data_IF_198999163012
#
_entry.id   IF_198999163012
#
_cell.length_a   1.000
_cell.length_b   1.000
_cell.length_c   1.000
_cell.angle_alpha   90.00
_cell.angle_beta   90.00
_cell.angle_gamma   90.00
#
_symmetry.space_group_name_H-M   'P 1'
#
loop_
_entity.id
_entity.type
_entity.pdbx_description
1 polymer ?
#
# COMPACT_ATOMS: atom_id res chain seq x y z
N UNK A 1 -8.88 2.26 -8.98
CA UNK A 1 -7.60 3.38 -9.59
C UNK A 1 -7.19 2.87 -10.79
N UNK A 2 -7.03 4.07 -11.80
CA UNK A 2 -6.91 3.28 -13.53
C UNK A 2 -5.53 3.79 -13.46
N UNK A 3 -4.47 2.84 -13.87
CA UNK A 3 -3.02 2.87 -13.68
C UNK A 3 -2.66 2.79 -15.07
N UNK A 4 -2.36 4.13 -16.10
CA UNK A 4 -2.10 3.90 -17.06
C UNK A 4 -0.36 4.42 -16.93
N UNK A 5 0.68 3.98 -15.75
CA UNK A 5 1.91 4.04 -15.68
C UNK A 5 1.99 3.34 -14.96
N UNK A 6 2.12 3.71 -13.34
CA UNK A 6 2.47 3.55 -12.12
C UNK A 6 1.42 4.60 -11.17
N UNK A 7 0.09 4.19 -10.69
CA UNK A 7 -0.65 4.44 -9.73
C UNK A 7 -0.01 4.11 -8.36
N UNK A 8 0.51 5.77 -7.77
CA UNK A 8 0.63 5.45 -6.21
C UNK A 8 -0.02 6.64 -5.11
N UNK A 9 -0.51 6.03 -4.45
CA UNK A 9 -0.55 6.92 -3.37
C UNK A 9 0.32 7.56 -2.64
N UNK A 10 -0.36 8.37 -1.73
CA UNK A 10 0.30 8.83 -0.51
C UNK A 10 1.40 7.93 0.19
N UNK A 11 2.62 8.21 0.62
CA UNK A 11 3.72 7.59 1.89
C UNK A 11 2.39 7.34 2.80
N UNK A 12 2.24 5.88 3.99
CA UNK A 12 1.94 5.90 5.09
C UNK A 12 2.61 4.72 6.14
N UNK A 13 1.84 4.77 7.21
CA UNK A 13 2.22 3.95 7.96
C UNK A 13 0.94 3.42 8.60
N UNK A 14 0.84 1.85 8.87
CA UNK A 14 -0.42 1.29 9.81
C UNK A 14 0.14 1.05 10.93
N UNK A 15 -0.75 1.89 12.03
CA UNK A 15 0.21 1.33 13.48
C UNK A 15 -0.23 0.36 14.00
N UNK A 16 -1.26 -0.16 13.13
CA UNK A 16 -2.11 -1.37 14.25
C UNK A 16 -2.49 -2.54 12.75
N UNK A 17 -1.86 -2.71 11.82
CA UNK A 17 -1.77 -3.17 10.63
C UNK A 17 -3.23 -3.00 9.52
N UNK A 18 -3.48 -3.45 8.79
CA UNK A 18 -4.63 -3.41 7.62
C UNK A 18 -4.69 -4.40 6.92
N UNK A 19 -6.44 -4.66 6.91
CA UNK A 19 -6.68 -5.81 6.12
C UNK A 19 -7.23 -5.75 4.39
N UNK A 20 -6.97 -6.29 3.29
CA UNK A 20 -7.05 -5.89 2.15
C UNK A 20 -7.89 -6.74 1.88
N UNK A 21 -8.74 -6.22 0.49
CA UNK A 21 -9.15 -7.06 -0.38
C UNK A 21 -9.18 -6.46 -1.69
N UNK A 22 -8.41 -7.33 -2.70
CA UNK A 22 -7.84 -6.91 -3.70
C UNK A 22 -9.10 -7.61 -4.91
N UNK A 23 -9.34 -6.82 -5.64
CA UNK A 23 -10.60 -7.30 -6.64
C UNK A 23 -10.02 -6.63 -8.39
N UNK A 24 -9.23 -7.22 -8.84
CA UNK A 24 -8.74 -7.25 -10.11
C UNK A 24 -9.76 -6.76 -10.92
N UNK A 25 -9.96 -5.39 -11.62
CA UNK A 25 -10.72 -5.29 -12.67
C UNK A 25 -10.34 -5.75 -13.84
N UNK A 26 -8.79 -5.53 -14.42
CA UNK A 26 -7.68 -6.40 -15.40
C UNK A 26 -7.38 -7.35 -15.24
N UNK A 27 -6.83 -8.74 -15.75
CA UNK A 27 -6.76 -9.53 -15.58
C UNK A 27 -5.14 -9.62 -14.84
N UNK A 28 -4.34 -9.17 -15.22
CA UNK A 28 -2.79 -8.62 -14.63
C UNK A 28 -2.92 -7.30 -13.33
N UNK A 29 -3.98 -7.16 -12.80
CA UNK A 29 -3.88 -5.91 -12.14
C UNK A 29 -3.63 -6.53 -10.46
N UNK A 30 -2.38 -6.08 -10.01
CA UNK A 30 -2.05 -6.07 -8.74
C UNK A 30 -1.89 -5.24 -7.68
N UNK A 31 -2.25 -5.27 -6.38
CA UNK A 31 -1.36 -4.05 -5.38
C UNK A 31 -0.17 -4.30 -4.56
N UNK A 32 0.81 -3.51 -4.80
CA UNK A 32 1.48 -3.76 -4.23
C UNK A 32 2.06 -2.98 -2.82
N UNK A 33 1.67 -3.87 -1.66
CA UNK A 33 2.09 -3.99 -0.59
C UNK A 33 3.04 -3.98 0.11
N UNK A 34 3.16 -3.84 1.87
CA UNK A 34 4.60 -4.41 2.51
C UNK A 34 5.34 -5.55 2.38
N UNK A 35 4.24 -6.54 1.98
CA UNK A 35 4.55 -7.94 1.95
C UNK A 35 5.22 -8.20 -0.02
N UNK A 36 4.78 -7.70 -0.51
CA UNK A 36 5.18 -7.81 -1.86
C UNK A 36 3.60 -7.63 -3.05
N UNK A 37 3.77 -8.38 -3.84
CA UNK A 37 2.60 -7.90 -5.00
C UNK A 37 1.43 -9.21 -4.64
N UNK A 38 0.37 -8.66 -4.78
CA UNK A 38 -0.89 -9.06 -4.47
C UNK A 38 -2.08 -9.06 -5.43
N UNK A 39 -2.32 -10.11 -6.26
CA UNK A 39 -2.86 -10.13 -7.25
C UNK A 39 -4.71 -10.43 -6.67
N UNK A 40 -5.42 -10.96 -7.23
CA UNK A 40 -6.87 -11.58 -6.68
C UNK A 40 -7.19 -12.11 -4.97
N UNK A 41 -8.30 -11.52 -4.53
CA UNK A 41 -7.84 -12.43 -2.62
C UNK A 41 -7.53 -11.11 -1.50
N UNK A 42 -6.99 -12.00 -0.34
CA UNK A 42 -6.76 -11.19 0.28
C UNK A 42 -5.38 -10.98 1.30
N UNK A 43 -5.41 -9.91 1.56
CA UNK A 43 -4.07 -9.61 2.04
C UNK A 43 -4.02 -8.99 3.31
N UNK A 44 -3.14 -8.93 4.76
CA UNK A 44 -2.99 -8.28 5.86
C UNK A 44 -1.33 -7.66 5.93
N UNK A 45 -1.45 -6.51 6.05
CA UNK A 45 -0.28 -5.54 6.27
C UNK A 45 0.08 -5.94 8.11
N UNK A 46 1.35 -6.69 8.46
CA UNK A 46 1.59 -6.25 9.88
C UNK A 46 1.65 -5.01 10.80
N UNK A 47 0.91 -5.12 11.74
CA UNK A 47 1.12 -3.97 12.65
C UNK A 47 2.90 -3.04 12.71
N UNK A 48 2.75 -1.95 12.29
CA UNK A 48 4.39 -0.63 12.08
C UNK A 48 4.28 -0.86 10.17
N UNK A 49 3.75 -1.89 9.96
CA UNK A 49 4.12 -1.52 8.21
C UNK A 49 3.99 -0.48 7.82
N UNK A 50 4.70 0.24 6.64
CA UNK A 50 4.64 1.28 5.95
C UNK A 50 5.12 1.18 4.43
N UNK A 51 4.60 1.73 4.02
CA UNK A 51 4.48 1.69 2.18
C UNK A 51 4.15 3.16 1.42
N UNK A 52 4.09 2.90 0.30
CA UNK A 52 3.31 3.32 -0.73
C UNK A 52 2.49 2.40 -1.06
N UNK A 53 0.98 2.90 -1.52
CA UNK A 53 0.23 1.80 -2.20
C UNK A 53 0.08 1.85 -3.22
N UNK A 54 0.43 1.15 -4.11
CA UNK A 54 0.40 0.89 -5.79
C UNK A 54 -0.43 0.27 -6.61
N UNK A 55 -0.81 0.47 -7.65
CA UNK A 55 -1.87 -0.40 -8.55
C UNK A 55 -0.62 -0.79 -9.73
N UNK A 56 -0.30 -1.87 -10.21
CA UNK A 56 0.40 -2.50 -11.46
C UNK A 56 -0.54 -3.29 -12.57
N UNK A 57 -0.46 -3.04 -13.78
CA UNK A 57 -0.67 -3.97 -14.58
C UNK A 57 -2.55 -3.91 -15.08
N UNK A 58 -3.15 -2.42 -14.41
CA UNK A 58 -4.30 -2.41 -15.32
C UNK A 58 -5.36 -2.11 -13.65
N UNK A 59 -6.73 -1.81 -14.02
CA UNK A 59 -7.23 -1.28 -12.69
C UNK A 59 -7.89 -2.57 -11.95
N UNK A 60 -8.06 -1.79 -11.02
CA UNK A 60 -8.55 -2.98 -9.62
C UNK A 60 -9.20 -1.99 -8.74
N UNK A 61 -9.90 -2.64 -7.84
CA UNK A 61 -10.45 -2.14 -6.84
C UNK A 61 -9.95 -2.70 -5.68
N UNK A 62 -9.49 -2.11 -4.13
CA UNK A 62 -8.68 -1.98 -3.03
C UNK A 62 -9.83 -1.48 -1.63
N UNK A 63 -10.36 -2.69 -1.05
CA UNK A 63 -11.31 -2.49 -0.04
C UNK A 63 -10.07 -2.48 1.33
N UNK A 64 -10.07 -1.61 1.86
CA UNK A 64 -8.98 -1.73 3.33
C UNK A 64 -9.92 -1.51 4.46
N UNK A 65 -9.44 -2.19 5.28
CA UNK A 65 -9.76 -2.04 6.55
C UNK A 65 -8.82 -1.35 7.83
N UNK A 66 -8.61 -0.61 8.09
CA UNK A 66 -7.94 0.31 8.92
C UNK A 66 -8.32 -0.28 10.59
N UNK A 67 -7.28 -1.51 11.73
CA UNK A 67 -7.65 -1.18 12.56
C UNK A 67 -7.07 -0.09 13.61
N UNK A 68 -8.55 0.01 14.19
CA UNK A 68 -8.74 1.57 14.81
C UNK A 68 -8.97 2.78 14.09
N UNK A 69 -9.58 2.25 12.70
CA UNK A 69 -9.57 3.44 11.86
C UNK A 69 -7.95 4.45 11.72
N UNK A 70 -6.64 4.21 11.81
CA UNK A 70 -5.45 4.74 12.41
C UNK A 70 -5.26 4.27 10.47
N UNK A 71 -4.45 5.57 10.81
CA UNK A 71 -3.45 5.44 9.49
C UNK A 71 -2.67 6.77 9.81
N UNK A 72 -1.50 6.91 9.60
CA UNK A 72 -0.29 7.75 9.51
C UNK A 72 0.49 8.24 8.24
N UNK A 73 0.57 9.41 7.96
CA UNK A 73 0.81 10.21 6.88
C UNK A 73 2.08 11.40 7.31
N UNK A 74 2.31 11.59 8.70
CA UNK A 74 3.43 12.68 9.01
C UNK A 74 4.50 11.79 9.89
N UNK A 75 4.88 10.62 8.94
CA UNK A 75 6.12 10.20 9.23
C UNK A 75 7.13 10.47 8.23
N UNK A 76 8.83 10.06 8.79
CA UNK A 76 9.90 10.07 7.73
C UNK A 76 9.95 8.76 7.25
N UNK A 77 10.50 8.87 6.38
CA UNK A 77 11.13 7.76 5.45
C UNK A 77 11.90 7.75 6.14
N UNK A 78 12.82 6.67 6.54
CA UNK A 78 14.04 6.17 7.07
C UNK A 78 15.26 6.14 6.11
N UNK A 79 15.02 6.50 4.60
CA UNK A 79 15.71 6.55 3.76
C UNK A 79 16.13 7.83 3.47
N UNK A 80 15.65 9.10 4.20
CA UNK A 80 16.11 10.74 4.63
C UNK A 80 16.53 11.06 5.61
N UNK A 81 16.58 10.13 6.44
CA UNK A 81 17.13 10.63 7.33
C UNK A 81 18.62 9.98 7.91
N UNK A 82 19.39 9.66 6.89
CA UNK A 82 20.77 9.05 6.39
C UNK A 82 21.43 10.23 5.45
N UNK A 83 20.48 10.55 4.43
CA UNK A 83 21.56 11.98 3.16
C UNK A 83 20.97 13.51 4.45
N UNK A 84 20.56 13.17 5.48
CA UNK A 84 20.85 14.60 6.60
C UNK A 84 21.69 14.98 6.78
N UNK A 85 22.34 13.16 7.08
CA UNK A 85 23.65 13.18 8.15
C UNK A 85 25.08 12.96 7.54
N UNK A 86 24.90 12.62 6.15
CA UNK A 86 26.09 12.52 5.11
C UNK A 86 27.00 13.75 4.59
#
# INVERSE_FOLDING_TARGET
MNSVERYQGQYHAHPYGELNLVVPVDPGATLVGPSGRQGPGWTASAPGSHHYPEVRGGALIALFYLSAGRILYDIARRDREIARNS
#
